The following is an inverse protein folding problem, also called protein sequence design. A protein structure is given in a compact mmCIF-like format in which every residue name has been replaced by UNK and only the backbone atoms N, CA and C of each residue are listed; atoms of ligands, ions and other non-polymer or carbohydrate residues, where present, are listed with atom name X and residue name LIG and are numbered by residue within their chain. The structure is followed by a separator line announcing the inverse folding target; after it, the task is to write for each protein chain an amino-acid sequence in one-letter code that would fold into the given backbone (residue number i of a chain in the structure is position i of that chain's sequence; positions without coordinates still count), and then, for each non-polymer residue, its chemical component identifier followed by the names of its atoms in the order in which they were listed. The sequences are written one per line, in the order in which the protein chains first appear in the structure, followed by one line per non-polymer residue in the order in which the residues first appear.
data_IF_775416337441
#
_entry.id   IF_775416337441
#
_cell.length_a   1.000
_cell.length_b   1.000
_cell.length_c   1.000
_cell.angle_alpha   90.00
_cell.angle_beta   90.00
_cell.angle_gamma   90.00
#
_symmetry.space_group_name_H-M   'P 1'
#
loop_
_entity.id
_entity.type
_entity.pdbx_description
1 polymer ?
#
# COMPACT_ATOMS: atom_id res chain seq x y z
N UNK A 1 9.17 7.39 13.52
CA UNK A 1 9.73 6.62 12.43
C UNK A 1 8.09 6.24 11.91
N UNK A 2 7.43 6.29 10.90
CA UNK A 2 5.57 6.34 10.90
C UNK A 2 5.08 5.10 10.18
N UNK A 3 6.43 3.91 10.62
CA UNK A 3 5.82 2.49 10.43
C UNK A 3 6.39 2.41 11.18
N UNK A 4 5.11 1.00 11.81
CA UNK A 4 5.43 0.02 13.12
C UNK A 4 5.82 -1.24 12.51
N UNK A 5 7.25 -1.30 12.51
CA UNK A 5 8.13 -2.26 12.26
C UNK A 5 7.92 -3.72 13.14
N UNK A 6 7.83 -4.93 12.84
CA UNK A 6 8.27 -5.87 13.50
C UNK A 6 9.39 -6.82 13.14
N UNK A 7 10.06 -6.99 13.54
CA UNK A 7 10.70 -7.98 13.34
C UNK A 7 10.71 -9.49 12.95
N UNK A 8 11.33 -9.94 11.83
CA UNK A 8 10.84 -11.64 11.27
C UNK A 8 11.78 -11.96 10.44
N UNK A 9 11.91 -13.19 11.16
CA UNK A 9 13.81 -13.65 10.52
C UNK A 9 13.05 -14.39 9.10
N UNK A 10 11.07 -14.24 8.48
CA UNK A 10 11.29 -14.94 7.27
C UNK A 10 10.94 -13.64 6.48
N UNK A 11 10.99 -12.60 7.26
CA UNK A 11 10.31 -11.62 6.01
C UNK A 11 8.68 -11.78 5.75
N UNK A 12 8.08 -12.53 5.91
CA UNK A 12 6.84 -13.16 5.79
C UNK A 12 6.00 -12.26 6.50
N UNK A 13 4.62 -12.05 6.48
CA UNK A 13 3.68 -11.67 7.18
C UNK A 13 3.40 -12.90 8.06
N UNK A 14 3.43 -13.45 9.33
CA UNK A 14 2.58 -14.24 10.27
C UNK A 14 1.12 -13.73 10.34
N UNK A 15 -0.02 -14.69 10.13
CA UNK A 15 -0.92 -14.39 10.93
C UNK A 15 -1.04 -13.84 11.93
N UNK A 16 -0.60 -13.93 13.29
CA UNK A 16 -0.65 -12.76 13.95
C UNK A 16 -0.09 -11.64 14.24
N UNK A 17 1.16 -11.21 13.67
CA UNK A 17 1.09 -9.93 12.54
C UNK A 17 -0.13 -9.16 11.74
N UNK A 18 -0.62 -10.36 10.99
CA UNK A 18 -1.84 -9.20 10.20
C UNK A 18 -3.32 -9.23 10.97
N UNK A 19 -3.36 -10.32 11.72
CA UNK A 19 -4.92 -10.10 12.74
C UNK A 19 -4.36 -8.92 14.36
N UNK A 20 -3.10 -8.75 14.50
CA UNK A 20 -2.84 -7.30 14.82
C UNK A 20 -2.54 -5.95 14.22
N UNK A 21 -2.08 -5.69 12.78
CA UNK A 21 -2.57 -4.96 12.33
C UNK A 21 -4.11 -4.47 12.04
N UNK A 22 -4.92 -5.65 11.46
CA UNK A 22 -6.25 -5.27 11.02
C UNK A 22 -6.91 -5.02 12.19
N UNK A 23 -6.61 -5.53 13.64
CA UNK A 23 -7.29 -5.05 14.78
C UNK A 23 -6.84 -3.43 15.20
N UNK A 24 -5.96 -2.52 14.78
CA UNK A 24 -5.46 -2.11 14.65
C UNK A 24 -6.55 -0.85 13.44
N UNK A 25 -6.50 -1.59 12.92
CA UNK A 25 -7.25 -0.58 11.31
C UNK A 25 -8.72 -0.58 11.86
N UNK A 26 -9.20 -1.52 12.37
CA UNK A 26 -10.37 -2.00 12.58
C UNK A 26 -10.74 -0.64 13.84
N UNK A 27 -10.03 -0.41 14.90
CA UNK A 27 -9.91 0.24 15.89
C UNK A 27 -10.27 2.25 15.19
N UNK A 28 -9.12 1.76 14.07
CA UNK A 28 -9.20 3.17 13.54
C UNK A 28 -10.09 3.73 12.68
N UNK A 29 -11.12 2.67 12.02
CA UNK A 29 -11.89 2.85 10.58
C UNK A 29 -13.49 3.28 12.03
N UNK A 30 -13.52 2.52 13.13
CA UNK A 30 -14.83 2.70 14.61
C UNK A 30 -14.68 3.98 14.80
N UNK A 31 -13.28 4.87 15.31
CA UNK A 31 -13.46 5.70 15.44
C UNK A 31 -13.71 7.08 14.53
N UNK A 32 -13.42 6.69 12.96
CA UNK A 32 -13.63 7.79 12.28
C UNK A 32 -14.97 7.13 11.58
N UNK A 33 -15.42 6.35 11.86
CA UNK A 33 -17.08 5.76 11.74
C UNK A 33 -17.22 5.34 9.96
N UNK A 34 -16.07 5.41 9.58
CA UNK A 34 -16.18 4.14 7.88
C UNK A 34 -16.46 3.22 8.38
N UNK A 35 -17.05 2.86 6.66
CA UNK A 35 -16.94 1.29 6.89
C UNK A 35 -16.38 0.92 5.64
N UNK A 36 -15.69 0.06 5.05
CA UNK A 36 -14.47 -0.37 3.91
C UNK A 36 -15.12 -1.78 4.02
N UNK A 37 -14.78 -1.86 2.24
CA UNK A 37 -14.52 -3.40 1.99
C UNK A 37 -12.79 -3.65 1.92
N UNK A 38 -12.74 -4.60 2.48
CA UNK A 38 -11.08 -5.19 2.82
C UNK A 38 -11.19 -6.35 1.43
N UNK A 39 -10.38 -6.39 0.20
CA UNK A 39 -9.74 -7.19 -1.03
C UNK A 39 -8.60 -7.82 -0.28
N UNK A 40 -8.24 -9.25 0.43
CA UNK A 40 -6.92 -9.73 0.41
C UNK A 40 -6.60 -10.86 -0.30
N UNK A 41 -5.66 -11.50 -0.32
CA UNK A 41 -5.62 -12.45 -0.82
C UNK A 41 -5.76 -14.04 -0.18
N UNK A 42 -5.87 -15.07 -0.68
CA UNK A 42 -6.21 -16.13 -0.28
C UNK A 42 -5.24 -16.84 0.61
N UNK A 43 -3.97 -16.30 1.29
CA UNK A 43 -3.37 -16.91 2.30
C UNK A 43 -3.77 -17.41 3.47
N UNK A 44 -3.32 -18.43 4.07
CA UNK A 44 -3.42 -19.43 5.20
C UNK A 44 -3.25 -17.88 6.58
N UNK A 45 -2.24 -17.34 6.11
CA UNK A 45 -1.72 -16.53 6.92
C UNK A 45 -3.45 -15.49 7.72
N UNK A 46 -4.52 -15.47 6.61
CA UNK A 46 -5.15 -14.73 6.69
C UNK A 46 -7.13 -15.68 7.06
N UNK A 47 -6.42 -16.87 7.34
CA UNK A 47 -7.66 -17.84 7.94
C UNK A 47 -8.05 -17.42 9.19
N UNK A 48 -7.29 -17.08 9.55
CA UNK A 48 -7.44 -16.88 11.42
C UNK A 48 -8.14 -15.60 12.19
N UNK A 49 -9.50 -15.19 11.31
CA UNK A 49 -9.89 -13.39 11.24
C UNK A 49 -10.96 -13.89 11.81
N UNK A 50 -11.59 -14.42 13.36
CA UNK A 50 -12.84 -14.41 13.36
C UNK A 50 -13.61 -13.38 14.14
N UNK A 51 -13.08 -12.76 14.77
CA UNK A 51 -13.23 -11.70 15.89
C UNK A 51 -13.15 -10.32 15.47
N UNK A 52 -13.28 -10.02 14.58
CA UNK A 52 -13.62 -7.98 14.24
C UNK A 52 -14.98 -7.88 14.33
N UNK A 53 -15.26 -6.62 14.86
CA UNK A 53 -16.30 -5.80 15.48
C UNK A 53 -17.08 -5.11 15.10
N UNK A 54 -15.93 -4.60 13.50
CA UNK A 54 -16.45 -3.68 12.26
C UNK A 54 -17.06 -4.44 11.15
N UNK A 55 -18.12 -3.78 11.03
CA UNK A 55 -18.80 -4.66 9.59
C UNK A 55 -18.16 -4.23 8.61
N UNK A 56 -16.99 -5.02 8.57
CA UNK A 56 -15.85 -5.62 7.42
C UNK A 56 -16.35 -6.41 6.50
N UNK A 57 -16.24 -6.43 4.92
CA UNK A 57 -16.63 -8.02 4.47
C UNK A 57 -15.18 -7.47 3.71
N UNK A 58 -14.66 -8.74 4.21
CA UNK A 58 -13.05 -9.11 3.48
C UNK A 58 -13.42 -9.71 2.67
N UNK A 59 -13.09 -9.49 1.24
CA UNK A 59 -13.09 -10.37 0.20
C UNK A 59 -11.84 -11.20 -0.30
N UNK A 60 -11.97 -12.37 -0.43
CA UNK A 60 -10.82 -13.20 -0.79
C UNK A 60 -10.60 -13.44 -2.04
N UNK A 61 -9.06 -13.12 -2.46
CA UNK A 61 -9.14 -12.85 -4.20
C UNK A 61 -9.28 -14.68 -4.78
N UNK A 62 -9.30 -15.20 -5.35
CA UNK A 62 -9.27 -16.43 -5.83
C UNK A 62 -7.75 -16.54 -6.68
N UNK A 63 -7.59 -15.98 -6.65
CA UNK A 63 -6.01 -15.81 -8.25
C UNK A 63 -5.63 -14.30 -7.60
N UNK A 64 -4.48 -14.21 -7.76
CA UNK A 64 -2.99 -12.85 -8.13
C UNK A 64 -4.16 -12.13 -8.72
N UNK A 65 -4.56 -10.63 -8.39
CA UNK A 65 -5.12 -9.79 -8.95
C UNK A 65 -4.68 -8.88 -9.56
N UNK A 66 -4.70 -9.31 -10.76
CA UNK A 66 -3.79 -8.46 -11.84
C UNK A 66 -3.56 -6.92 -11.25
N UNK A 67 -4.80 -6.54 -10.87
CA UNK A 67 -4.92 -5.01 -10.19
C UNK A 67 -3.76 -5.07 -9.38
N UNK A 68 -3.28 -5.76 -8.64
CA UNK A 68 -2.31 -5.91 -7.33
C UNK A 68 -1.34 -5.52 -7.84
N UNK A 69 -0.70 -5.87 -9.31
CA UNK A 69 0.45 -6.33 -10.13
C UNK A 69 0.43 -5.25 -10.69
N UNK A 70 -0.87 -4.49 -11.43
CA UNK A 70 -0.41 -2.86 -11.87
C UNK A 70 0.07 -2.12 -10.86
N UNK A 71 -1.07 -2.14 -10.26
CA UNK A 71 -0.93 -0.92 -8.81
C UNK A 71 0.60 -0.90 -8.26
N UNK A 72 1.43 -2.17 -8.16
CA UNK A 72 2.64 -2.49 -7.27
C UNK A 72 3.85 -1.98 -8.63
N UNK A 73 3.47 -2.39 -9.75
CA UNK A 73 4.49 -1.01 -10.89
C UNK A 73 4.58 0.07 -11.36
N UNK A 74 3.06 0.18 -11.20
CA UNK A 74 2.78 2.03 -11.38
C UNK A 74 3.60 2.70 -9.96
N UNK A 75 3.38 2.12 -8.63
CA UNK A 75 3.54 2.60 -7.44
C UNK A 75 5.32 2.63 -7.49
N UNK A 76 5.97 1.51 -7.83
CA UNK A 76 7.52 1.22 -7.92
C UNK A 76 7.89 1.95 -9.21
N UNK A 77 7.66 2.61 -10.48
CA UNK A 77 8.01 3.22 -11.25
C UNK A 77 7.88 4.63 -11.00
N UNK A 78 6.52 5.14 -10.61
CA UNK A 78 6.19 5.98 -10.79
C UNK A 78 6.42 7.45 -9.46
N UNK A 79 6.88 6.41 -8.38
CA UNK A 79 6.81 7.01 -7.29
C UNK A 79 8.01 7.00 -6.51
N UNK A 80 8.39 5.62 -6.46
CA UNK A 80 9.73 5.01 -5.54
C UNK A 80 10.90 5.12 -6.78
N UNK A 81 10.85 5.01 -7.47
CA UNK A 81 11.69 5.20 -8.33
C UNK A 81 12.05 6.90 -8.59
N UNK A 82 11.09 7.57 -8.60
CA UNK A 82 11.21 9.06 -8.99
C UNK A 82 12.39 9.43 -7.59
N UNK A 83 11.74 9.23 -6.31
CA UNK A 83 12.21 9.65 -4.84
C UNK A 83 13.47 9.22 -4.96
N UNK A 84 14.03 7.93 -5.08
CA UNK A 84 15.23 7.05 -5.33
C UNK A 84 16.29 8.06 -6.62
N UNK A 85 15.97 8.76 -7.31
CA UNK A 85 16.74 9.45 -8.38
C UNK A 85 16.91 11.01 -7.41
N UNK A 86 16.05 11.16 -7.19
CA UNK A 86 16.04 12.64 -6.60
C UNK A 86 17.25 12.69 -5.57
N UNK A 87 17.20 11.50 -4.56
CA UNK A 87 18.32 10.99 -3.97
C UNK A 87 19.83 10.77 -4.11
N UNK A 88 19.85 10.21 -5.35
CA UNK A 88 20.84 10.12 -6.02
C UNK A 88 21.71 11.52 -6.49
N UNK A 89 20.48 12.45 -7.47
CA UNK A 89 20.89 13.65 -7.93
C UNK A 89 21.76 14.87 -6.85
N UNK A 90 20.62 14.54 -5.43
CA UNK A 90 21.24 15.63 -4.51
C UNK A 90 22.52 14.76 -3.85
N UNK A 91 22.92 13.58 -3.79
CA UNK A 91 23.95 13.14 -3.49
C UNK A 91 25.13 13.93 -4.41
N UNK A 92 25.33 14.02 -5.64
CA UNK A 92 25.75 14.08 -6.78
C UNK A 92 26.33 15.53 -6.16
N UNK A 93 24.99 15.98 -6.31
CA UNK A 93 25.15 18.31 -5.65
C UNK A 93 25.78 18.19 -4.94
N UNK A 94 25.78 17.05 -3.43
CA UNK A 94 26.45 17.58 -2.50
C UNK A 94 27.76 17.05 -2.50
N UNK A 95 28.62 16.44 -3.12
CA UNK A 95 29.57 15.83 -4.07
C UNK A 95 30.26 14.61 -2.51
N UNK A 96 28.92 13.90 -2.81
CA UNK A 96 28.70 12.74 -1.63
C UNK A 96 28.98 11.36 -2.75
N UNK A 97 29.43 10.53 -2.15
CA UNK A 97 29.97 9.01 -3.17
C UNK A 97 28.69 8.38 -2.90
N UNK A 98 28.10 8.23 -4.24
CA UNK A 98 26.94 7.66 -4.33
C UNK A 98 27.32 5.75 -4.07
N UNK A 99 26.13 5.78 -3.04
CA UNK A 99 25.70 4.37 -2.31
C UNK A 99 24.43 3.75 -2.46
N UNK A 100 24.44 2.57 -2.36
CA UNK A 100 23.17 1.96 -2.78
C UNK A 100 22.24 2.65 -1.48
N UNK A 101 20.84 2.89 -1.09
CA UNK A 101 19.97 2.88 -0.17
C UNK A 101 20.60 2.15 1.12
N UNK A 102 20.59 1.74 2.12
CA UNK A 102 20.88 1.23 3.54
C UNK A 102 19.38 0.81 4.12
N UNK A 103 18.88 -0.07 4.85
CA UNK A 103 17.68 -0.43 5.02
C UNK A 103 16.89 0.69 5.64
N UNK A 104 17.41 1.45 6.61
CA UNK A 104 16.83 2.54 6.74
C UNK A 104 16.25 3.61 5.79
N UNK A 105 16.95 3.91 4.87
CA UNK A 105 16.91 4.67 3.55
C UNK A 105 16.15 4.50 2.57
N UNK A 106 15.76 3.21 2.39
CA UNK A 106 14.79 2.53 1.86
C UNK A 106 13.27 2.71 2.60
N UNK A 107 13.58 2.29 3.96
CA UNK A 107 11.95 2.84 4.79
C UNK A 107 11.66 4.53 4.55
N UNK A 108 12.59 5.44 4.73
CA UNK A 108 12.12 6.62 4.58
C UNK A 108 11.97 6.66 2.73
N UNK A 109 12.56 6.33 1.85
CA UNK A 109 12.20 6.32 0.49
C UNK A 109 10.71 5.86 -0.10
N UNK A 110 10.67 4.85 0.89
CA UNK A 110 9.05 4.23 0.59
C UNK A 110 8.23 5.12 1.00
N UNK A 111 8.45 5.48 2.56
CA UNK A 111 7.60 6.62 3.02
C UNK A 111 6.83 8.15 2.12
N UNK A 112 8.12 8.16 1.94
CA UNK A 112 8.05 9.63 0.93
C UNK A 112 7.41 9.48 -0.40
N UNK A 113 7.87 8.66 -0.67
CA UNK A 113 6.79 7.56 -1.60
C UNK A 113 5.41 7.51 -1.95
N UNK A 114 5.29 7.09 -1.09
CA UNK A 114 3.71 6.96 -0.34
C UNK A 114 2.87 8.44 -0.03
N UNK A 115 3.28 9.18 0.75
CA UNK A 115 3.06 10.70 1.06
C UNK A 115 2.67 11.30 -0.50
N UNK A 116 3.39 10.99 -1.18
CA UNK A 116 3.46 11.81 -2.89
C UNK A 116 2.39 11.01 -3.06
N UNK A 117 1.83 10.01 -3.16
CA UNK A 117 1.21 9.08 -3.86
C UNK A 117 -0.48 9.43 -3.34
N UNK A 118 -0.50 9.96 -1.80
CA UNK A 118 -2.00 10.46 -1.88
C UNK A 118 -2.09 11.72 -2.25
N UNK A 119 -0.90 12.76 -2.27
CA UNK A 119 -1.27 13.67 -2.95
C UNK A 119 -1.56 14.00 -3.97
N UNK A 120 -1.05 12.78 -5.04
CA UNK A 120 -1.47 13.27 -6.35
C UNK A 120 -2.77 11.86 -6.79
N UNK A 121 -3.41 11.32 -5.81
CA UNK A 121 -4.64 10.99 -5.66
C UNK A 121 -5.80 11.76 -6.30
N UNK A 122 -5.88 13.74 -5.83
CA UNK A 122 -6.77 14.04 -6.33
C UNK A 122 -7.18 14.76 -7.75
N UNK A 123 -6.72 14.20 -8.63
CA UNK A 123 -7.18 13.96 -10.03
C UNK A 123 -6.67 13.09 -11.44
N UNK A 124 -6.32 11.79 -10.65
CA UNK A 124 -6.04 10.44 -11.34
C UNK A 124 -7.27 9.93 -12.09
N UNK A 125 -8.82 10.18 -11.69
CA UNK A 125 -10.45 9.81 -12.11
C UNK A 125 -10.24 10.34 -13.83
N UNK A 126 -9.65 10.77 -14.24
CA UNK A 126 -9.51 11.53 -15.34
C UNK A 126 -8.96 11.69 -17.03
N UNK A 127 -7.63 10.72 -16.15
CA UNK A 127 -6.38 10.52 -17.42
C UNK A 127 -5.65 9.84 -17.16
N UNK A 128 -6.31 8.43 -17.28
CA UNK A 128 -5.67 7.08 -18.20
C UNK A 128 -6.22 6.73 -19.34
N UNK A 129 -5.35 6.84 -20.28
CA UNK A 129 -5.57 6.29 -21.41
C UNK A 129 -5.40 4.99 -21.71
N UNK A 130 -6.23 3.76 -21.97
CA UNK A 130 -5.58 2.57 -22.65
C UNK A 130 -6.59 1.26 -21.54
N UNK A 131 -7.29 1.66 -20.40
CA UNK A 131 -7.74 0.66 -19.76
C UNK A 131 -9.23 0.23 -19.86
N UNK A 132 -9.50 -0.52 -20.60
CA UNK A 132 -11.28 -0.98 -20.94
C UNK A 132 -12.07 -0.58 -19.29
N UNK A 133 -12.55 0.47 -19.60
CA UNK A 133 -14.16 1.14 -18.98
C UNK A 133 -14.58 -0.19 -18.18
N UNK A 134 -14.74 -1.03 -18.22
CA UNK A 134 -15.32 -2.28 -17.37
C UNK A 134 -14.51 -2.70 -16.01
N UNK A 135 -13.31 -2.53 -16.33
CA UNK A 135 -12.65 -2.83 -14.68
C UNK A 135 -12.88 -1.52 -13.95
N UNK A 136 -12.92 -0.33 -14.54
CA UNK A 136 -13.03 0.85 -13.53
C UNK A 136 -14.35 1.23 -13.15
N UNK A 137 -14.91 1.01 -13.69
CA UNK A 137 -16.74 1.05 -12.73
C UNK A 137 -16.78 0.42 -11.36
N UNK A 138 -16.44 -0.71 -11.36
CA UNK A 138 -16.21 -1.84 -10.16
C UNK A 138 -15.36 -1.47 -9.35
N UNK A 139 -14.11 -0.51 -9.32
CA UNK A 139 -12.84 -0.02 -8.87
C UNK A 139 -13.57 1.86 -7.71
N UNK A 140 -14.23 2.22 -9.01
CA UNK A 140 -14.62 3.20 -8.42
C UNK A 140 -15.81 3.25 -7.21
N UNK A 141 -16.83 1.93 -7.31
CA UNK A 141 -17.73 1.75 -6.57
C UNK A 141 -17.55 1.72 -4.72
N UNK A 142 -15.82 0.80 -4.73
CA UNK A 142 -14.79 0.47 -3.79
C UNK A 142 -14.61 1.99 -3.03
N UNK A 143 -14.01 2.87 -3.84
CA UNK A 143 -12.87 4.44 -3.25
C UNK A 143 -13.57 5.18 -3.36
N UNK A 144 -14.75 5.64 -3.15
CA UNK A 144 -15.66 7.03 -3.30
C UNK A 144 -16.80 6.76 -2.33
N UNK A 145 -17.08 7.92 -1.09
CA UNK A 145 -15.91 8.56 -0.56
C UNK A 145 -15.33 8.06 0.19
N UNK A 146 -14.24 7.90 0.49
CA UNK A 146 -12.95 7.51 1.90
C UNK A 146 -13.15 8.38 2.67
#
# INVERSE_FOLDING_TARGET
MPLEYTANKNAWMMGTIFTKWLIALDKRLSRDSRKIALIVDNCPSHLDVSDLKCRKRIFFTTKYNECYLVIREFFKMHFYKRVLLQKYITMIDSKQDAHPPNALDRLHLLHVAWERSQQKRLPIASTMPGISTNLWTHLLKILAPM
#
